data_IF_348214998183
#
_entry.id   IF_348214998183
#
_cell.length_a   1.000
_cell.length_b   1.000
_cell.length_c   1.000
_cell.angle_alpha   90.00
_cell.angle_beta   90.00
_cell.angle_gamma   90.00
#
_symmetry.space_group_name_H-M   'P 1'
#
loop_
_entity.id
_entity.type
_entity.pdbx_description
1 polymer ?
#
# COMPACT_ATOMS: atom_id res chain seq x y z
N UNK A 1 -3.92 33.99 22.45
CA UNK A 1 -4.56 32.85 21.38
C UNK A 1 -4.19 33.66 19.69
N UNK A 2 -3.12 32.58 19.87
CA UNK A 2 -2.52 32.39 18.00
C UNK A 2 -3.46 32.70 17.32
N UNK A 3 -3.73 33.26 16.18
CA UNK A 3 -4.30 33.56 15.32
C UNK A 3 -3.98 32.62 14.18
N UNK A 4 -5.32 31.91 13.21
CA UNK A 4 -5.37 30.55 12.90
C UNK A 4 -4.19 31.25 11.63
N UNK A 5 -3.96 30.94 10.92
CA UNK A 5 -2.88 30.78 9.43
C UNK A 5 -3.84 30.71 8.19
N UNK A 6 -3.81 31.58 7.13
CA UNK A 6 -4.69 31.76 6.01
C UNK A 6 -4.25 30.41 5.40
N UNK A 7 -5.60 29.63 4.98
CA UNK A 7 -4.86 28.63 3.58
C UNK A 7 -5.43 28.88 2.49
N UNK A 8 -3.81 28.78 2.04
CA UNK A 8 -3.64 29.13 0.71
C UNK A 8 -4.71 27.80 -0.04
N UNK A 9 -4.96 28.37 -1.27
CA UNK A 9 -5.63 27.57 -2.41
C UNK A 9 -4.48 26.21 -2.74
N UNK A 10 -4.50 25.11 -2.79
CA UNK A 10 -3.33 24.02 -3.55
C UNK A 10 -4.59 23.00 -4.10
N UNK A 11 -4.17 23.24 -5.66
CA UNK A 11 -4.99 21.84 -6.04
C UNK A 11 -4.39 20.68 -5.68
N UNK A 12 -3.18 19.91 -5.51
CA UNK A 12 -3.22 18.57 -4.62
C UNK A 12 -4.15 18.03 -3.55
N UNK A 13 -4.18 19.35 -2.23
CA UNK A 13 -5.44 19.89 -1.37
C UNK A 13 -6.83 19.24 -2.00
N UNK A 14 -7.08 20.15 -2.91
CA UNK A 14 -8.36 20.39 -3.62
C UNK A 14 -8.99 18.69 -3.72
N UNK A 15 -7.84 18.39 -4.80
CA UNK A 15 -7.57 16.79 -5.38
C UNK A 15 -7.86 15.86 -4.14
N UNK A 16 -7.10 15.87 -3.38
CA UNK A 16 -7.26 14.64 -1.86
C UNK A 16 -8.67 15.00 -1.31
N UNK A 17 -8.92 15.94 -1.14
CA UNK A 17 -10.64 16.19 -0.48
C UNK A 17 -11.39 15.47 -0.87
N UNK A 18 -11.52 15.92 -2.63
CA UNK A 18 -12.68 15.39 -3.40
C UNK A 18 -12.60 14.03 -3.26
N UNK A 19 -11.19 13.70 -3.12
CA UNK A 19 -11.27 11.81 -3.63
C UNK A 19 -11.68 11.29 -1.71
N UNK A 20 -11.40 12.32 -1.05
CA UNK A 20 -11.96 11.65 0.21
C UNK A 20 -13.66 11.89 0.91
N UNK A 21 -14.17 12.67 -0.36
CA UNK A 21 -15.09 12.83 -0.14
C UNK A 21 -16.61 11.71 -0.84
N UNK A 22 -15.74 11.13 -2.18
CA UNK A 22 -16.01 10.47 -3.05
C UNK A 22 -16.10 8.70 -2.46
N UNK A 23 -14.88 9.02 -1.86
CA UNK A 23 -14.47 7.22 -1.83
C UNK A 23 -14.01 7.18 -0.26
N UNK A 24 -14.13 7.67 0.67
CA UNK A 24 -14.14 7.64 2.16
C UNK A 24 -12.76 8.04 2.62
N UNK A 25 -12.49 8.28 3.89
CA UNK A 25 -10.89 8.72 4.10
C UNK A 25 -10.48 7.39 4.30
N UNK A 26 -9.13 7.35 3.88
CA UNK A 26 -8.24 6.34 4.19
C UNK A 26 -8.54 5.78 5.71
N UNK A 27 -7.99 4.43 6.11
CA UNK A 27 -7.77 3.82 7.53
C UNK A 27 -6.54 4.75 7.83
N UNK A 28 -6.25 5.11 9.46
CA UNK A 28 -5.46 6.03 9.87
C UNK A 28 -3.99 5.27 10.12
N UNK A 29 -4.46 3.81 10.46
CA UNK A 29 -3.77 3.24 10.77
C UNK A 29 -3.41 1.96 9.56
N UNK A 30 -2.49 1.49 9.02
CA UNK A 30 -2.66 0.39 8.82
C UNK A 30 -1.58 -0.79 9.37
N UNK A 31 -2.36 -1.99 10.11
CA UNK A 31 -1.59 -2.79 10.97
C UNK A 31 -0.83 -3.56 9.96
N UNK A 32 0.51 -3.62 10.18
CA UNK A 32 1.51 -4.12 10.16
C UNK A 32 1.49 -5.76 9.94
N UNK A 33 1.82 -6.91 9.12
CA UNK A 33 1.19 -7.94 9.40
C UNK A 33 2.43 -8.19 10.06
N UNK A 34 1.76 -9.15 11.16
CA UNK A 34 2.63 -9.83 11.82
C UNK A 34 3.92 -11.14 11.63
N UNK A 35 4.47 -11.21 12.21
CA UNK A 35 5.75 -12.68 11.84
C UNK A 35 4.80 -13.62 11.19
N UNK A 36 4.02 -14.39 12.23
CA UNK A 36 2.94 -15.49 11.70
C UNK A 36 2.31 -14.92 10.40
N UNK A 37 1.73 -14.19 10.56
CA UNK A 37 1.23 -13.74 9.18
C UNK A 37 1.73 -13.32 7.71
N UNK A 38 3.57 -12.83 7.98
CA UNK A 38 3.82 -13.33 6.55
C UNK A 38 4.51 -14.28 6.32
N UNK A 39 4.90 -15.54 7.43
CA UNK A 39 5.58 -16.75 7.50
C UNK A 39 4.20 -17.19 6.39
N UNK A 40 2.33 -17.07 6.91
CA UNK A 40 1.19 -17.67 5.95
C UNK A 40 1.33 -17.12 4.86
N UNK A 41 1.85 -15.92 4.63
CA UNK A 41 1.58 -15.06 3.22
C UNK A 41 2.86 -16.25 2.25
N UNK A 42 3.78 -16.00 3.04
CA UNK A 42 4.93 -17.26 2.09
C UNK A 42 5.21 -18.80 2.29
N UNK A 43 4.14 -19.18 1.19
CA UNK A 43 3.99 -20.24 0.20
C UNK A 43 5.56 -21.01 0.73
N UNK A 44 6.49 -20.52 -0.12
CA UNK A 44 7.76 -20.77 0.30
C UNK A 44 8.59 -20.46 1.13
N UNK A 45 9.52 -21.19 1.60
CA UNK A 45 10.72 -20.48 2.43
C UNK A 45 11.68 -19.83 1.44
N UNK A 46 12.33 -20.03 0.41
CA UNK A 46 13.01 -19.52 -0.59
C UNK A 46 12.07 -19.00 -1.58
N UNK A 47 12.58 -17.76 -2.15
CA UNK A 47 12.37 -16.83 -3.38
C UNK A 47 12.44 -18.22 -4.55
N UNK A 48 11.54 -18.49 -5.61
CA UNK A 48 11.85 -19.03 -6.58
C UNK A 48 12.89 -18.51 -7.15
N UNK A 49 14.02 -19.80 -7.63
CA UNK A 49 15.42 -19.56 -8.18
C UNK A 49 14.90 -19.48 -9.84
N UNK A 50 16.11 -18.85 -10.67
CA UNK A 50 15.90 -18.72 -12.03
C UNK A 50 15.82 -19.80 -12.52
N UNK A 51 16.32 -21.04 -12.23
CA UNK A 51 15.89 -22.45 -12.78
C UNK A 51 14.62 -23.31 -12.32
N UNK A 52 13.95 -22.73 -11.59
CA UNK A 52 12.38 -22.98 -11.32
C UNK A 52 11.87 -22.41 -12.16
N UNK A 53 12.40 -20.93 -12.70
CA UNK A 53 11.82 -20.46 -13.44
C UNK A 53 11.55 -20.81 -15.05
N UNK A 54 13.05 -20.95 -15.29
CA UNK A 54 13.13 -21.65 -16.62
C UNK A 54 11.93 -22.87 -17.05
N UNK A 55 12.47 -23.52 -16.16
CA UNK A 55 11.19 -24.94 -16.11
C UNK A 55 10.12 -24.97 -15.98
N UNK A 56 9.79 -23.69 -15.89
CA UNK A 56 8.20 -23.63 -15.30
C UNK A 56 7.72 -22.60 -17.15
N UNK A 57 8.80 -22.37 -17.28
CA UNK A 57 8.48 -21.39 -18.97
C UNK A 57 8.27 -22.30 -19.86
N UNK A 58 9.33 -23.94 -19.98
CA UNK A 58 9.34 -24.69 -20.87
C UNK A 58 8.23 -26.14 -20.92
N UNK A 59 7.41 -25.77 -20.01
CA UNK A 59 6.28 -26.78 -19.94
C UNK A 59 4.92 -26.08 -20.33
N UNK A 60 4.69 -24.92 -20.64
CA UNK A 60 3.52 -23.87 -20.67
C UNK A 60 3.80 -23.79 -22.59
#
# INVERSE_FOLDING_TARGET
>A
MSKPKKKVFSVTKAVKQNARDRVGTPPPEQVLPDDKQKAAARTTKHKTTLADLLTKSDRD
#
